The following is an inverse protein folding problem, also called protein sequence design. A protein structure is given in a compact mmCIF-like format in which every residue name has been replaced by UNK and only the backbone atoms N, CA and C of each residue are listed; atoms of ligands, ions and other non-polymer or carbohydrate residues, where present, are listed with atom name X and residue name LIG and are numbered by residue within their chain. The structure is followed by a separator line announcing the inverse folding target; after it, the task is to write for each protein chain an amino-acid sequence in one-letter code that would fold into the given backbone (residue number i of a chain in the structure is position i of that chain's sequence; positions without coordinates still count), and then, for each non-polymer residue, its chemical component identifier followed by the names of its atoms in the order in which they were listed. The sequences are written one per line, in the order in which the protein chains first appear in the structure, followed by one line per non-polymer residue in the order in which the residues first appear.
data_IF_460698978770
#
_entry.id   IF_460698978770
#
_cell.length_a   1.000
_cell.length_b   1.000
_cell.length_c   1.000
_cell.angle_alpha   90.00
_cell.angle_beta   90.00
_cell.angle_gamma   90.00
#
_symmetry.space_group_name_H-M   'P 1'
#
loop_
_entity.id
_entity.type
_entity.pdbx_description
1 polymer ?
#
# COMPACT_ATOMS: atom_id res chain seq x y z
N UNK A 1 20.39 -45.18 -50.56
CA UNK A 1 19.25 -44.44 -50.35
C UNK A 1 18.35 -44.64 -48.81
N UNK A 2 17.73 -43.30 -49.16
CA UNK A 2 17.17 -42.78 -47.62
C UNK A 2 16.74 -43.47 -46.75
N UNK A 3 17.28 -42.87 -45.17
CA UNK A 3 15.90 -41.89 -44.62
C UNK A 3 16.38 -41.21 -43.33
N UNK A 4 16.98 -39.58 -43.56
CA UNK A 4 16.34 -39.13 -42.15
C UNK A 4 16.06 -39.53 -40.78
N UNK A 5 16.20 -39.55 -40.31
CA UNK A 5 15.01 -39.43 -38.36
C UNK A 5 15.32 -38.21 -38.35
N UNK A 6 14.17 -37.09 -38.60
CA UNK A 6 13.63 -35.47 -37.79
C UNK A 6 13.76 -35.93 -36.49
N UNK A 7 14.92 -34.93 -35.97
CA UNK A 7 14.53 -34.63 -34.62
C UNK A 7 13.79 -33.86 -34.08
N UNK A 8 12.44 -34.08 -33.80
CA UNK A 8 11.40 -33.47 -33.08
C UNK A 8 11.58 -32.59 -32.12
N UNK A 9 12.64 -31.84 -31.82
CA UNK A 9 12.67 -30.45 -30.64
C UNK A 9 11.18 -30.19 -30.23
N UNK A 10 11.10 -30.54 -28.99
CA UNK A 10 9.50 -30.33 -28.59
C UNK A 10 9.98 -28.66 -27.89
N UNK A 11 9.96 -27.86 -28.07
CA UNK A 11 10.03 -26.69 -27.34
C UNK A 11 9.25 -26.45 -26.23
N UNK A 12 9.19 -26.84 -25.31
CA UNK A 12 8.54 -26.28 -24.21
C UNK A 12 8.78 -25.01 -24.15
N UNK A 13 7.68 -24.07 -24.78
CA UNK A 13 6.97 -22.68 -24.44
C UNK A 13 6.69 -22.08 -22.54
N UNK A 14 8.21 -21.58 -22.15
CA UNK A 14 8.10 -21.33 -20.99
C UNK A 14 7.32 -20.07 -20.89
N UNK A 15 6.24 -20.24 -20.77
CA UNK A 15 5.32 -18.69 -20.78
C UNK A 15 5.44 -17.99 -19.05
N UNK A 16 6.33 -16.73 -19.16
CA UNK A 16 6.37 -16.13 -17.64
C UNK A 16 4.62 -15.97 -17.40
N UNK A 17 4.35 -16.44 -16.49
CA UNK A 17 3.37 -16.26 -15.43
C UNK A 17 3.54 -14.81 -15.12
N UNK A 18 2.97 -13.76 -15.74
CA UNK A 18 3.17 -12.59 -15.56
C UNK A 18 2.16 -11.80 -14.06
N UNK A 19 2.19 -12.27 -13.15
CA UNK A 19 1.98 -11.98 -12.03
C UNK A 19 1.44 -10.12 -12.44
N UNK A 20 0.50 -9.76 -13.27
CA UNK A 20 0.00 -8.83 -13.69
C UNK A 20 -1.08 -7.98 -12.48
N UNK A 21 -0.44 -7.18 -11.70
CA UNK A 21 -0.61 -6.27 -10.62
C UNK A 21 0.30 -4.99 -10.90
N UNK A 22 -0.94 -4.29 -11.12
CA UNK A 22 -0.74 -3.28 -10.97
C UNK A 22 -0.54 -2.21 -10.36
N UNK A 23 0.82 -1.51 -9.82
CA UNK A 23 0.82 -0.91 -8.94
C UNK A 23 0.16 0.51 -8.79
N UNK A 24 -0.41 0.60 -7.75
CA UNK A 24 -1.40 1.85 -7.78
C UNK A 24 -0.36 2.76 -7.21
N UNK A 25 0.00 3.44 -7.95
CA UNK A 25 1.63 3.91 -7.15
C UNK A 25 1.43 5.28 -6.43
N UNK A 26 1.56 4.99 -5.46
CA UNK A 26 1.47 6.31 -4.03
C UNK A 26 0.05 7.31 -4.17
N UNK A 27 -0.75 7.19 -3.37
CA UNK A 27 -1.69 7.60 -2.68
C UNK A 27 -0.74 9.19 -2.04
N UNK A 28 -1.18 10.02 -2.06
CA UNK A 28 -0.37 11.42 -1.83
C UNK A 28 0.09 11.09 -0.08
N UNK A 29 1.29 11.84 -0.37
CA UNK A 29 1.75 11.93 1.06
C UNK A 29 0.79 12.32 2.11
N UNK A 30 0.52 11.80 3.13
CA UNK A 30 -0.44 12.13 4.26
C UNK A 30 0.45 13.45 5.47
N UNK A 31 -0.36 14.09 5.92
CA UNK A 31 -0.51 15.29 6.46
C UNK A 31 1.03 15.18 7.37
N UNK A 32 1.91 15.79 7.87
CA UNK A 32 3.01 15.98 8.70
C UNK A 32 2.57 15.23 9.57
N UNK A 33 2.69 13.78 10.33
CA UNK A 33 2.52 13.48 11.52
C UNK A 33 4.55 13.13 11.48
N UNK A 34 4.61 13.78 12.97
CA UNK A 34 5.93 13.19 13.35
C UNK A 34 5.87 12.27 13.65
N UNK A 35 6.16 11.38 12.82
CA UNK A 35 6.07 9.94 13.03
C UNK A 35 7.80 9.48 13.76
N UNK A 36 8.35 10.32 14.39
CA UNK A 36 9.21 10.00 15.55
C UNK A 36 8.82 10.04 16.92
N UNK A 37 7.79 10.51 16.69
CA UNK A 37 7.10 10.22 18.47
C UNK A 37 6.13 9.24 18.83
N UNK A 38 5.52 8.79 17.81
CA UNK A 38 4.04 8.02 17.57
C UNK A 38 4.44 6.36 17.65
N UNK A 39 3.76 6.21 18.58
CA UNK A 39 4.03 4.67 18.96
C UNK A 39 3.08 3.72 17.84
N UNK A 40 4.29 2.61 17.61
CA UNK A 40 3.62 2.55 16.06
C UNK A 40 3.14 0.86 16.82
N UNK A 41 3.27 0.76 17.59
CA UNK A 41 1.98 -0.27 18.11
C UNK A 41 0.93 -0.10 17.83
N UNK A 42 0.48 1.19 18.12
CA UNK A 42 -0.85 1.63 17.50
C UNK A 42 -1.45 2.35 16.44
N UNK A 43 -0.29 2.43 15.67
CA UNK A 43 -0.39 2.67 14.16
C UNK A 43 -1.64 1.46 13.32
N UNK A 44 -2.21 2.16 12.75
CA UNK A 44 -3.19 1.44 12.11
C UNK A 44 -3.29 2.02 10.63
N UNK A 45 -3.38 1.69 9.82
CA UNK A 45 -4.30 1.97 8.14
C UNK A 45 -4.98 1.11 7.90
N UNK A 46 -6.00 2.08 7.61
CA UNK A 46 -7.39 1.20 6.65
C UNK A 46 -7.70 1.90 5.35
N UNK A 47 -7.69 1.22 4.05
CA UNK A 47 -8.18 1.68 3.41
C UNK A 47 -9.53 0.99 2.96
N UNK A 48 -10.46 1.96 2.35
CA UNK A 48 -11.81 2.19 2.30
C UNK A 48 -11.55 2.18 0.46
N UNK A 49 -12.43 0.71 -0.29
CA UNK A 49 -12.42 0.81 -1.73
C UNK A 49 -13.66 0.84 -1.85
N UNK A 50 -14.09 0.31 -3.13
CA UNK A 50 -15.38 0.48 -3.80
C UNK A 50 -14.89 -1.40 -4.11
N UNK A 51 -16.13 -1.84 -3.83
CA UNK A 51 -16.69 -3.47 -3.99
C UNK A 51 -15.88 -3.66 -5.37
N UNK A 52 -15.74 -3.14 -6.49
CA UNK A 52 -14.84 -3.73 -7.17
C UNK A 52 -13.56 -3.83 -7.24
N UNK A 53 -13.11 -3.61 -6.13
CA UNK A 53 -11.73 -3.89 -5.68
C UNK A 53 -11.14 -4.50 -4.16
N UNK A 54 -10.30 -5.04 -4.70
CA UNK A 54 -9.83 -5.62 -3.14
C UNK A 54 -8.25 -5.93 -3.01
N UNK A 55 -7.77 -5.52 -1.88
CA UNK A 55 -6.11 -5.40 -1.89
C UNK A 55 -5.43 -6.84 -2.51
N UNK A 56 -4.15 -7.33 -2.76
CA UNK A 56 -3.57 -8.31 -2.73
C UNK A 56 -3.46 -8.37 -1.34
N UNK A 57 -2.91 -9.52 -1.40
CA UNK A 57 -2.08 -10.01 -0.20
C UNK A 57 -0.44 -8.89 -0.35
N UNK A 58 0.05 -8.36 0.81
CA UNK A 58 1.11 -7.68 0.99
C UNK A 58 1.31 -6.33 -0.10
N UNK A 59 0.16 -6.10 -0.57
CA UNK A 59 -0.59 -5.24 -1.91
C UNK A 59 -0.40 -4.02 -0.66
N UNK A 60 -0.92 -3.53 0.32
CA UNK A 60 -0.50 -2.23 1.41
C UNK A 60 0.79 -1.88 1.85
N UNK A 61 0.59 -1.09 1.74
CA UNK A 61 2.31 -1.07 1.88
C UNK A 61 2.47 0.53 3.21
N UNK A 62 3.40 1.24 4.05
CA UNK A 62 3.40 2.29 4.47
C UNK A 62 4.81 2.61 3.81
N UNK A 63 4.75 3.76 3.58
CA UNK A 63 5.93 4.16 3.07
C UNK A 63 6.26 5.95 4.09
N UNK A 64 7.74 5.10 4.40
CA UNK A 64 7.92 6.57 4.81
C UNK A 64 8.95 7.27 4.03
N UNK A 65 8.40 8.52 4.13
CA UNK A 65 9.67 9.58 3.68
C UNK A 65 10.35 10.22 4.57
N UNK A 66 11.96 10.05 4.12
CA UNK A 66 12.98 10.95 5.07
C UNK A 66 13.32 11.84 5.19
N UNK A 67 13.96 12.86 4.96
CA UNK A 67 14.55 14.18 4.63
C UNK A 67 15.24 15.03 5.86
N UNK A 68 16.70 14.77 5.70
CA UNK A 68 17.57 15.56 6.38
C UNK A 68 18.18 16.51 5.74
N UNK A 69 18.43 18.11 5.51
CA UNK A 69 18.87 18.66 5.38
C UNK A 69 20.16 18.87 4.87
N UNK A 70 20.62 18.65 3.42
CA UNK A 70 21.72 18.76 2.48
C UNK A 70 21.78 16.99 1.95
N UNK A 71 20.92 16.15 2.21
CA UNK A 71 20.65 14.97 1.44
C UNK A 71 18.94 14.99 1.05
N UNK A 72 19.09 13.80 -0.29
CA UNK A 72 18.28 13.43 -1.14
C UNK A 72 16.74 12.94 -0.11
N UNK A 73 16.14 13.38 -0.75
CA UNK A 73 14.50 12.21 -0.01
C UNK A 73 14.78 10.69 -0.17
N UNK A 74 14.81 10.11 1.00
CA UNK A 74 14.71 8.57 0.83
C UNK A 74 13.13 8.33 1.28
N UNK A 75 12.85 7.50 0.46
CA UNK A 75 11.14 6.64 0.44
C UNK A 75 11.58 4.88 0.99
N UNK A 76 11.31 4.84 2.13
CA UNK A 76 11.46 3.61 2.97
C UNK A 76 10.03 2.69 2.76
N UNK A 77 9.58 1.47 2.10
CA UNK A 77 8.64 1.12 2.28
C UNK A 77 8.48 -0.24 3.01
N UNK A 78 7.39 -0.16 4.35
CA UNK A 78 7.03 -1.31 5.05
C UNK A 78 5.86 -1.68 4.79
N UNK A 79 5.93 -3.21 5.04
CA UNK A 79 5.01 -4.63 4.56
C UNK A 79 3.71 -4.37 6.05
N UNK A 80 2.81 -4.09 5.34
CA UNK A 80 1.68 -4.47 6.17
C UNK A 80 1.01 -5.71 5.98
N UNK A 81 0.34 -5.91 7.27
CA UNK A 81 -0.05 -7.41 7.47
C UNK A 81 -1.58 -6.92 7.93
N UNK A 82 -2.74 -7.46 7.01
CA UNK A 82 -3.94 -7.43 7.51
C UNK A 82 -4.93 -7.85 8.66
N UNK A 83 -5.48 -7.08 8.99
CA UNK A 83 -6.07 -7.48 10.63
C UNK A 83 -7.87 -8.05 10.33
N UNK A 84 -7.83 -9.14 10.97
CA UNK A 84 -9.08 -9.70 10.70
C UNK A 84 -9.71 -9.56 11.92
N UNK A 85 -9.43 -9.54 13.20
CA UNK A 85 -10.09 -9.23 14.10
C UNK A 85 -11.19 -8.16 14.19
N UNK A 86 -12.54 -8.17 14.92
CA UNK A 86 -13.74 -7.26 14.49
C UNK A 86 -13.09 -6.14 15.67
N UNK A 87 -12.07 -6.12 16.36
CA UNK A 87 -11.35 -4.97 17.37
C UNK A 87 -10.64 -4.24 17.19
N UNK A 88 -9.83 -5.21 16.48
CA UNK A 88 -8.85 -3.99 15.16
C UNK A 88 -9.37 -3.26 14.33
N UNK A 89 -10.51 -2.92 13.95
CA UNK A 89 -11.10 -2.69 13.43
C UNK A 89 -12.33 -1.34 13.77
N UNK A 90 -12.14 -1.48 14.92
CA UNK A 90 -13.12 -0.81 16.11
C UNK A 90 -12.59 0.67 15.66
N UNK A 91 -13.67 1.41 15.49
CA UNK A 91 -13.75 2.86 15.75
C UNK A 91 -13.77 3.14 14.23
N UNK A 92 -13.59 2.43 13.05
CA UNK A 92 -13.68 2.60 11.61
C UNK A 92 -15.20 2.86 11.39
N UNK A 93 -15.37 3.95 10.78
CA UNK A 93 -16.26 4.31 10.24
C UNK A 93 -17.07 2.90 9.42
N UNK A 94 -17.97 3.24 9.27
CA UNK A 94 -19.21 1.86 8.48
C UNK A 94 -18.57 2.58 7.16
N UNK A 95 -18.62 1.33 6.31
CA UNK A 95 -18.58 1.72 4.51
C UNK A 95 -19.65 2.39 4.06
N UNK A 96 -19.72 3.22 2.78
CA UNK A 96 -21.18 3.54 2.67
C UNK A 96 -21.39 2.26 1.29
N UNK A 97 -22.69 2.11 0.91
CA UNK A 97 -22.73 1.20 0.17
C UNK A 97 -22.05 1.25 -0.63
N UNK A 98 -21.38 -0.30 -1.15
CA UNK A 98 -21.05 -0.81 -2.55
C UNK A 98 -19.33 -0.53 -2.13
N UNK A 99 -19.12 -0.02 -1.28
CA UNK A 99 -17.61 -0.15 -0.36
C UNK A 99 -17.55 -1.34 0.50
N UNK A 100 -15.88 -1.51 0.81
CA UNK A 100 -15.35 -1.98 1.60
C UNK A 100 -14.24 -1.99 2.37
N UNK A 101 -14.02 -1.82 3.31
CA UNK A 101 -13.13 -1.47 4.34
C UNK A 101 -12.30 -2.30 4.77
N UNK A 102 -10.67 -2.43 4.57
CA UNK A 102 -9.76 -3.15 4.94
C UNK A 102 -8.58 -2.18 5.82
N UNK A 103 -8.53 -3.52 6.77
CA UNK A 103 -7.48 -2.84 8.01
C UNK A 103 -6.11 -3.28 8.11
N UNK A 104 -5.17 -2.60 8.54
CA UNK A 104 -3.84 -3.39 8.30
C UNK A 104 -3.31 -2.55 9.65
N UNK A 105 -1.94 -3.58 10.03
CA UNK A 105 -1.14 -2.90 10.83
C UNK A 105 0.30 -3.27 10.21
N UNK A 106 1.58 -2.75 11.04
CA UNK A 106 2.21 -2.87 10.66
C UNK A 106 3.11 -4.56 10.58
N UNK A 107 3.43 -5.31 9.96
CA UNK A 107 3.96 -6.45 9.94
C UNK A 107 5.18 -6.79 11.28
N UNK A 108 4.96 -7.70 11.95
CA UNK A 108 5.94 -8.11 12.91
C UNK A 108 8.12 -7.88 13.03
N UNK A 109 7.96 -8.16 11.22
CA UNK A 109 9.26 -8.32 10.73
C UNK A 109 9.56 -6.56 10.20
N UNK A 110 8.39 -6.19 9.99
CA UNK A 110 8.86 -4.90 9.73
C UNK A 110 8.87 -3.44 10.68
N UNK A 111 8.13 -3.98 11.84
CA UNK A 111 7.91 -2.64 13.30
C UNK A 111 9.39 -3.04 13.40
N UNK A 112 10.48 -3.43 13.48
CA UNK A 112 11.61 -3.40 14.34
C UNK A 112 12.30 -2.69 13.29
N UNK A 113 12.69 -2.69 12.20
CA UNK A 113 13.17 -2.39 11.07
C UNK A 113 12.71 -0.03 11.04
N UNK A 114 11.19 -0.66 10.94
CA UNK A 114 10.25 1.13 11.62
C UNK A 114 11.60 1.80 12.15
N UNK A 115 11.04 1.22 13.48
CA UNK A 115 11.47 1.43 14.79
C UNK A 115 13.40 2.09 14.68
N UNK A 116 13.98 1.11 13.74
CA UNK A 116 15.49 1.40 13.59
C UNK A 116 15.60 2.84 12.61
N UNK A 117 14.32 2.79 11.87
CA UNK A 117 14.80 3.94 10.81
C UNK A 117 14.23 5.14 11.32
N UNK A 118 13.25 5.51 12.52
CA UNK A 118 12.82 6.03 13.97
C UNK A 118 13.90 6.64 14.85
N UNK A 119 14.53 5.72 15.07
CA UNK A 119 15.89 5.98 16.07
C UNK A 119 17.18 6.40 15.71
N UNK A 120 17.40 6.31 14.14
CA UNK A 120 18.73 6.72 13.90
C UNK A 120 17.89 8.36 13.11
N UNK A 121 16.60 8.77 13.32
CA UNK A 121 16.44 10.11 12.29
C UNK A 121 16.29 10.89 13.85
N UNK A 122 15.85 10.33 14.60
CA UNK A 122 16.10 11.38 16.41
C UNK A 122 17.46 11.46 16.86
N UNK A 123 18.67 10.28 16.37
CA UNK A 123 19.93 10.69 16.78
C UNK A 123 20.60 11.53 15.53
N UNK A 124 20.17 11.22 14.71
CA UNK A 124 20.69 12.46 13.95
C UNK A 124 19.79 14.12 13.83
N UNK A 125 19.10 14.11 14.77
CA UNK A 125 18.30 15.38 15.70
C UNK A 125 19.05 15.69 16.82
N UNK A 126 19.54 14.85 17.41
CA UNK A 126 20.57 15.02 18.29
C UNK A 126 21.46 15.29 18.16
N UNK A 127 22.20 15.48 17.30
CA UNK A 127 23.67 15.66 16.47
C UNK A 127 23.69 16.82 15.76
N UNK A 128 22.40 17.56 15.84
CA UNK A 128 21.94 18.93 15.24
C UNK A 128 21.58 18.84 13.66
N UNK A 129 21.41 17.62 13.21
CA UNK A 129 21.14 17.82 11.78
C UNK A 129 19.29 18.05 11.59
N UNK A 130 19.05 19.01 10.98
CA UNK A 130 17.68 19.17 10.62
C UNK A 130 17.07 18.08 9.70
N UNK A 131 16.00 17.69 10.08
CA UNK A 131 15.15 16.68 9.51
C UNK A 131 13.76 16.59 9.20
N UNK A 132 12.86 16.36 8.12
CA UNK A 132 11.51 15.42 8.68
C UNK A 132 11.51 14.23 8.39
N UNK A 133 10.55 13.56 9.19
CA UNK A 133 9.72 12.07 8.72
C UNK A 133 8.50 12.49 8.17
N UNK A 134 7.82 11.98 6.75
CA UNK A 134 6.45 12.00 6.99
C UNK A 134 6.28 10.65 6.58
N UNK A 135 4.97 10.23 6.60
CA UNK A 135 3.87 9.25 6.37
C UNK A 135 3.26 9.05 4.99
N UNK A 136 3.11 8.00 4.41
CA UNK A 136 2.74 7.79 2.85
C UNK A 136 1.89 6.23 3.45
N UNK A 137 0.88 5.77 2.50
CA UNK A 137 0.65 4.57 2.47
C UNK A 137 -0.32 4.14 0.87
N UNK A 138 0.87 3.24 0.87
CA UNK A 138 1.17 3.15 -0.72
C UNK A 138 0.30 1.64 -1.04
N UNK A 139 -0.92 1.79 -1.59
CA UNK A 139 -1.56 0.76 -1.99
C UNK A 139 -1.17 0.42 -3.01
N UNK A 140 -0.16 -0.47 -3.48
CA UNK A 140 0.82 -0.91 -4.51
C UNK A 140 -0.42 -1.64 -5.64
N UNK A 141 -0.86 -2.81 -5.17
CA UNK A 141 -1.73 -4.41 -5.47
C UNK A 141 -3.27 -4.34 -4.90
N UNK A 142 -3.79 -3.97 -6.07
CA UNK A 142 -5.25 -4.72 -6.23
C UNK A 142 -5.43 -5.56 -6.75
N UNK A 143 -6.61 -6.19 -7.15
CA UNK A 143 -7.38 -7.52 -7.80
C UNK A 143 -9.16 -6.73 -8.05
N UNK A 144 -9.33 -6.95 -9.05
CA UNK A 144 -10.66 -7.34 -9.19
C UNK A 144 -11.54 -8.09 -8.49
N UNK A 145 -12.65 -7.74 -7.84
CA UNK A 145 -13.50 -8.74 -7.42
C UNK A 145 -14.68 -9.03 -7.65
N UNK A 146 -15.16 -8.31 -8.72
CA UNK A 146 -16.18 -8.70 -9.50
C UNK A 146 -15.95 -8.08 -11.03
N UNK A 147 -17.06 -7.65 -11.90
CA UNK A 147 -16.87 -7.28 -13.49
C UNK A 147 -15.83 -5.67 -13.12
N UNK A 148 -15.68 -5.24 -14.46
CA UNK A 148 -14.73 -3.80 -14.82
C UNK A 148 -15.53 -2.95 -14.27
N UNK A 149 -15.55 -1.96 -13.01
CA UNK A 149 -15.86 -0.62 -12.55
C UNK A 149 -16.50 0.31 -13.69
N UNK A 150 -17.71 0.18 -13.58
CA UNK A 150 -18.87 1.65 -14.56
C UNK A 150 -19.03 2.31 -14.05
N UNK A 151 -18.25 3.05 -12.82
CA UNK A 151 -18.25 4.37 -12.52
C UNK A 151 -16.79 5.14 -11.40
N UNK A 152 -16.74 5.97 -10.73
CA UNK A 152 -15.70 6.65 -10.07
C UNK A 152 -15.24 5.52 -8.99
N UNK A 153 -13.71 5.82 -9.08
CA UNK A 153 -13.09 4.23 -8.12
C UNK A 153 -12.63 5.36 -6.59
N UNK A 154 -13.82 5.52 -6.09
CA UNK A 154 -13.38 6.40 -4.44
C UNK A 154 -12.31 5.08 -3.34
N UNK A 155 -11.52 6.39 -3.28
CA UNK A 155 -10.77 5.87 -2.21
C UNK A 155 -10.34 6.56 -0.97
N UNK A 156 -10.97 5.96 -0.04
CA UNK A 156 -10.73 6.55 1.25
C UNK A 156 -9.47 6.16 2.35
N UNK A 157 -8.59 6.58 2.45
CA UNK A 157 -7.30 6.16 3.57
C UNK A 157 -7.54 6.32 4.69
N UNK A 158 -7.69 5.93 5.86
CA UNK A 158 -7.48 6.42 7.50
C UNK A 158 -6.16 5.55 7.86
N UNK A 159 -5.66 6.85 8.92
CA UNK A 159 -4.43 6.30 9.89
C UNK A 159 -5.23 6.47 10.88
N UNK A 160 -4.51 5.64 12.02
CA UNK A 160 -4.84 6.13 13.35
C UNK A 160 -3.44 5.85 13.56
N UNK A 161 -2.88 6.63 14.75
CA UNK A 161 -1.69 6.58 15.56
C UNK A 161 -1.98 6.91 16.68
N UNK A 162 -1.06 7.04 17.62
CA UNK A 162 -0.77 6.79 18.92
C UNK A 162 -1.62 7.84 19.75
N UNK A 163 -0.90 9.00 18.83
CA UNK A 163 -1.55 10.73 19.05
C UNK A 163 -3.08 10.79 18.62
N UNK A 164 -3.80 10.40 17.62
CA UNK A 164 -5.01 10.55 17.01
C UNK A 164 -5.79 9.33 17.91
N UNK A 165 -5.49 8.53 18.35
CA UNK A 165 -6.04 7.41 19.11
C UNK A 165 -7.64 6.71 18.46
N UNK A 166 -7.91 7.35 17.03
CA UNK A 166 -9.32 7.31 16.52
C UNK A 166 -8.62 6.92 15.11
N UNK A 167 -9.35 6.54 14.18
CA UNK A 167 -8.78 6.54 13.01
C UNK A 167 -9.75 8.21 12.32
N UNK A 168 -8.37 8.88 11.49
CA UNK A 168 -8.67 9.76 10.90
C UNK A 168 -8.53 9.79 9.46
N UNK A 169 -9.49 10.52 8.74
CA UNK A 169 -9.25 10.06 6.97
C UNK A 169 -8.09 11.31 6.72
N UNK A 170 -7.14 10.64 6.13
CA UNK A 170 -5.63 11.00 5.80
C UNK A 170 -6.11 11.10 4.05
N UNK A 171 -6.75 10.86 3.10
CA UNK A 171 -6.92 10.66 1.82
C UNK A 171 -8.71 10.30 2.13
N UNK A 172 -9.36 11.41 1.29
CA UNK A 172 -11.00 11.17 1.19
C UNK A 172 -11.26 11.08 -0.21
N UNK A 173 -11.87 10.21 -0.50
CA UNK A 173 -12.98 9.96 -1.99
C UNK A 173 -12.09 10.18 -2.69
N UNK A 174 -10.95 9.83 -3.01
CA UNK A 174 -9.83 10.02 -4.25
C UNK A 174 -10.53 9.03 -5.08
N UNK A 175 -11.00 9.70 -6.41
CA UNK A 175 -10.96 8.89 -7.59
C UNK A 175 -9.79 8.55 -8.07
N UNK A 176 -9.20 7.41 -8.61
CA UNK A 176 -8.42 6.31 -8.88
C UNK A 176 -8.47 5.99 -10.40
N UNK A 177 -9.95 6.59 -11.44
CA UNK A 177 -9.78 6.44 -12.37
C UNK A 177 -10.02 7.88 -12.85
N UNK A 178 -10.12 9.34 -12.15
CA UNK A 178 -9.80 10.45 -12.20
C UNK A 178 -8.52 11.07 -12.71
N UNK A 179 -7.80 10.24 -12.21
CA UNK A 179 -6.06 10.42 -11.86
C UNK A 179 -5.52 9.91 -13.28
N UNK A 180 -4.59 10.52 -14.36
CA UNK A 180 -4.34 10.31 -15.03
C UNK A 180 -2.64 9.45 -14.71
N UNK A 181 -2.52 9.19 -13.94
CA UNK A 181 -1.09 8.66 -13.39
C UNK A 181 -1.71 6.80 -12.83
N UNK A 182 -2.97 7.32 -12.56
CA UNK A 182 -3.51 5.79 -12.44
C UNK A 182 -4.23 5.02 -13.31
N UNK A 183 -4.93 5.98 -13.97
CA UNK A 183 -5.56 5.30 -14.57
C UNK A 183 -5.52 4.44 -15.95
N UNK A 184 -3.87 4.74 -16.54
CA UNK A 184 -4.10 3.15 -17.05
C UNK A 184 -3.18 2.45 -16.53
N UNK A 185 -3.20 2.22 -15.53
CA UNK A 185 -2.93 0.95 -14.58
C UNK A 185 -4.34 0.38 -14.20
N UNK A 186 -5.56 0.91 -13.67
CA UNK A 186 -6.30 0.31 -13.67
C UNK A 186 -7.03 -0.77 -14.74
N UNK A 187 -7.23 -0.50 -15.73
CA UNK A 187 -7.33 -1.18 -16.91
C UNK A 187 -7.01 -2.94 -16.80
N UNK A 188 -6.07 -2.94 -16.39
CA UNK A 188 -5.41 -3.93 -16.55
C UNK A 188 -5.46 -4.71 -15.41
N UNK A 189 -5.76 -4.74 -14.35
CA UNK A 189 -6.06 -5.49 -13.04
C UNK A 189 -6.63 -6.75 -13.54
N UNK A 190 -5.95 -7.56 -13.11
CA UNK A 190 -6.71 -9.41 -12.86
C UNK A 190 -7.56 -9.18 -11.91
N UNK A 191 -8.51 -10.13 -12.45
CA UNK A 191 -9.27 -10.61 -11.02
C UNK A 191 -8.65 -11.36 -9.89
N UNK A 192 -9.64 -11.35 -8.52
CA UNK A 192 -9.12 -11.73 -7.50
C UNK A 192 -8.98 -13.55 -7.43
N UNK A 193 -7.90 -14.11 -7.35
CA UNK A 193 -8.12 -16.06 -6.71
C UNK A 193 -7.28 -16.51 -8.39
N UNK A 194 -6.82 -15.66 -9.11
CA UNK A 194 -6.11 -15.93 -10.19
C UNK A 194 -4.38 -16.24 -9.98
#
# INVERSE_FOLDING_TARGET
MNRLARVLASAAALMPAGCSSVPLTSIPPLARIDARTTDLSMLRVAVQLPDALRPRSGGVKLDVVTKVAGEAETKTSFAMMEMSDARDRAGLPAPPLGSSTYAYRLSPGDAARFEALRASMVEQGKQGKRGSMGLGVAAKEFCRANAAPQGSLLVTIYLMTSETKSFVPVVRDFDLLGDPAMAGGLESIQPCGQ
#
